data_IF_019057158370
#
_entry.id   IF_019057158370
#
_cell.length_a   1.000
_cell.length_b   1.000
_cell.length_c   1.000
_cell.angle_alpha   90.00
_cell.angle_beta   90.00
_cell.angle_gamma   90.00
#
_symmetry.space_group_name_H-M   'P 1'
#
loop_
_entity.id
_entity.type
_entity.pdbx_description
1 polymer ?
#
# COMPACT_ATOMS: atom_id res chain seq x y z
N UNK A 1 -14.00 49.18 14.05
CA UNK A 1 -14.50 48.39 13.61
C UNK A 1 -13.73 46.64 13.63
N UNK A 2 -13.83 45.61 14.59
CA UNK A 2 -13.08 44.91 14.21
C UNK A 2 -13.73 43.83 12.85
N UNK A 3 -12.86 43.76 11.93
CA UNK A 3 -13.35 42.38 11.36
C UNK A 3 -13.08 41.30 11.79
N UNK A 4 -14.22 40.48 11.98
CA UNK A 4 -14.41 39.40 12.54
C UNK A 4 -14.11 38.16 11.20
N UNK A 5 -12.69 37.90 11.59
CA UNK A 5 -12.27 36.40 10.61
C UNK A 5 -12.80 35.56 10.45
N UNK A 6 -13.86 35.52 9.24
CA UNK A 6 -14.85 34.67 9.16
C UNK A 6 -13.66 33.41 8.59
N UNK A 7 -13.96 32.10 9.81
CA UNK A 7 -12.91 31.20 9.91
C UNK A 7 -13.53 30.12 8.54
N UNK A 8 -11.79 29.99 8.53
CA UNK A 8 -12.15 28.79 6.68
C UNK A 8 -12.68 28.14 7.26
N UNK A 9 -13.89 27.37 6.13
CA UNK A 9 -14.34 26.22 6.34
C UNK A 9 -13.42 24.69 5.43
N UNK A 10 -13.13 24.55 6.50
CA UNK A 10 -12.47 23.24 5.63
C UNK A 10 -13.29 22.19 5.26
N UNK A 11 -14.62 21.78 5.72
CA UNK A 11 -15.29 20.98 4.79
C UNK A 11 -16.58 21.17 6.30
N UNK A 12 -17.60 20.22 5.12
CA UNK A 12 -19.02 19.90 5.45
C UNK A 12 -19.23 18.52 6.20
N UNK A 13 -19.69 18.12 6.97
CA UNK A 13 -20.34 17.13 7.04
C UNK A 13 -22.08 16.53 6.71
N UNK A 14 -22.85 16.15 5.52
CA UNK A 14 -23.84 16.33 5.11
C UNK A 14 -24.45 14.58 5.75
N UNK A 15 -26.34 14.87 5.39
CA UNK A 15 -26.59 13.69 5.91
C UNK A 15 -27.69 13.76 4.12
N UNK A 16 -28.18 12.34 4.20
CA UNK A 16 -29.38 12.47 2.68
C UNK A 16 -29.90 11.33 3.05
N UNK A 17 -31.04 11.53 2.90
CA UNK A 17 -32.21 11.30 3.51
C UNK A 17 -33.52 11.49 1.88
N UNK A 18 -34.78 11.15 2.76
CA UNK A 18 -35.87 11.68 1.76
C UNK A 18 -36.18 13.12 2.45
N UNK A 19 -36.75 13.59 1.39
CA UNK A 19 -37.85 14.47 1.97
C UNK A 19 -38.78 14.48 2.96
N UNK A 20 -39.41 13.92 2.74
CA UNK A 20 -40.76 13.16 3.94
C UNK A 20 -40.36 12.36 5.16
N UNK A 21 -39.12 11.72 5.20
CA UNK A 21 -38.93 11.22 6.38
C UNK A 21 -37.54 11.86 6.59
N UNK A 22 -37.59 11.87 8.25
CA UNK A 22 -36.35 12.66 8.88
C UNK A 22 -35.55 11.51 9.05
N UNK A 23 -35.92 10.35 8.34
CA UNK A 23 -34.58 9.08 8.49
C UNK A 23 -33.40 9.48 7.72
N UNK A 24 -32.04 9.39 7.98
CA UNK A 24 -30.73 9.45 7.42
C UNK A 24 -30.61 8.14 6.95
N UNK A 25 -30.23 7.78 5.76
CA UNK A 25 -30.07 6.78 4.75
C UNK A 25 -28.40 6.94 4.52
N UNK A 26 -28.22 8.10 4.39
CA UNK A 26 -26.37 8.16 4.13
C UNK A 26 -25.78 9.50 4.72
N UNK A 27 -24.50 9.36 5.24
CA UNK A 27 -23.65 10.51 5.58
C UNK A 27 -22.65 10.40 5.30
N UNK A 28 -21.81 11.72 4.78
CA UNK A 28 -20.28 11.67 4.07
C UNK A 28 -20.07 13.45 4.45
N UNK A 29 -18.62 13.08 4.07
CA UNK A 29 -18.18 14.31 4.10
C UNK A 29 -17.36 15.17 2.76
N UNK A 30 -17.40 16.70 2.84
CA UNK A 30 -17.00 17.29 1.72
C UNK A 30 -16.13 18.68 2.02
N UNK A 31 -15.30 18.75 0.95
CA UNK A 31 -14.37 20.37 1.15
C UNK A 31 -15.34 20.69 0.27
N UNK A 32 -15.85 20.64 -0.33
CA UNK A 32 -16.50 21.60 -2.13
C UNK A 32 -18.11 21.95 -2.20
N UNK A 33 -18.44 21.79 -0.79
CA UNK A 33 -19.98 21.76 -0.62
C UNK A 33 -21.05 20.51 -1.36
N UNK A 34 -21.36 20.36 -0.14
CA UNK A 34 -22.64 19.28 0.29
C UNK A 34 -23.25 19.02 -0.90
N UNK A 35 -24.10 20.17 -1.25
CA UNK A 35 -24.76 19.79 -2.79
C UNK A 35 -24.04 19.74 -4.12
N UNK A 36 -23.10 20.10 -3.99
CA UNK A 36 -21.92 19.65 -4.85
C UNK A 36 -21.39 18.34 -5.08
N UNK A 37 -21.19 17.84 -4.12
CA UNK A 37 -20.91 16.10 -2.98
C UNK A 37 -22.21 15.34 -3.48
N UNK A 38 -23.90 15.91 -3.42
CA UNK A 38 -25.04 15.33 -3.42
C UNK A 38 -25.23 14.97 -5.23
N UNK A 39 -24.72 15.56 -6.13
CA UNK A 39 -25.03 15.77 -7.75
C UNK A 39 -24.04 14.58 -8.26
N UNK A 40 -22.92 14.45 -7.72
CA UNK A 40 -21.84 13.92 -8.02
C UNK A 40 -21.97 11.94 -7.48
N UNK A 41 -22.95 11.92 -6.55
CA UNK A 41 -23.49 10.83 -5.99
C UNK A 41 -24.76 10.23 -7.36
N UNK A 42 -25.42 11.58 -7.43
CA UNK A 42 -26.21 11.16 -8.41
C UNK A 42 -25.89 10.37 -9.71
N UNK A 43 -24.84 11.25 -10.36
CA UNK A 43 -23.78 11.26 -11.34
C UNK A 43 -23.25 9.73 -10.90
N UNK A 44 -22.89 9.51 -10.25
CA UNK A 44 -22.48 8.06 -10.14
C UNK A 44 -23.20 7.15 -9.67
N UNK A 45 -24.45 7.15 -9.22
CA UNK A 45 -25.12 6.16 -9.42
C UNK A 45 -25.82 5.98 -11.00
N UNK A 46 -26.08 6.69 -11.32
CA UNK A 46 -26.47 6.88 -13.02
C UNK A 46 -25.28 6.16 -13.65
N UNK A 47 -24.04 6.33 -13.97
CA UNK A 47 -23.21 5.77 -14.13
C UNK A 47 -22.61 4.14 -14.13
N UNK A 48 -23.27 3.86 -13.14
CA UNK A 48 -23.70 2.62 -12.96
C UNK A 48 -22.44 1.46 -12.00
N UNK A 49 -22.32 2.38 -10.64
CA UNK A 49 -21.26 2.40 -9.75
C UNK A 49 -22.77 1.37 -8.67
N UNK A 50 -22.34 0.53 -8.26
CA UNK A 50 -23.40 -0.44 -7.26
C UNK A 50 -22.19 -0.83 -5.72
N UNK A 51 -23.84 0.24 -5.19
CA UNK A 51 -23.34 0.50 -3.83
C UNK A 51 -24.80 0.00 -3.30
N UNK A 52 -25.10 -0.24 -1.64
CA UNK A 52 -26.39 -0.33 -1.15
C UNK A 52 -26.77 1.28 -1.53
N UNK A 53 -26.05 2.64 -0.72
CA UNK A 53 -26.74 3.70 -1.29
C UNK A 53 -26.68 4.16 -2.39
N UNK A 54 -26.37 3.77 -3.66
CA UNK A 54 -26.12 4.29 -4.88
C UNK A 54 -27.30 3.56 -5.20
N UNK A 55 -27.67 1.99 -5.30
CA UNK A 55 -29.33 0.85 -4.83
C UNK A 55 -30.26 1.91 -4.04
N UNK A 56 -30.14 1.97 -3.47
CA UNK A 56 -31.07 3.23 -3.20
C UNK A 56 -31.62 4.41 -3.47
N UNK A 57 -30.14 5.03 -4.23
CA UNK A 57 -30.81 6.42 -5.14
C UNK A 57 -31.49 6.20 -5.95
N UNK A 58 -31.43 5.34 -6.87
CA UNK A 58 -31.79 4.78 -8.58
C UNK A 58 -33.50 4.15 -8.14
N UNK A 59 -33.96 4.00 -7.15
CA UNK A 59 -35.07 3.61 -6.59
C UNK A 59 -35.98 4.97 -6.50
N UNK A 60 -35.45 6.37 -6.20
CA UNK A 60 -36.25 7.50 -5.87
C UNK A 60 -35.92 8.11 -6.86
N UNK A 61 -36.70 9.39 -7.30
CA UNK A 61 -36.85 10.83 -7.85
C UNK A 61 -35.59 11.83 -7.09
N UNK A 62 -35.07 12.56 -8.10
CA UNK A 62 -34.22 13.56 -7.30
C UNK A 62 -35.08 14.68 -6.93
N UNK A 63 -36.18 14.91 -7.05
CA UNK A 63 -37.13 15.76 -5.79
C UNK A 63 -36.86 15.05 -4.48
N UNK A 64 -37.17 13.64 -4.29
CA UNK A 64 -38.03 13.02 -3.40
C UNK A 64 -36.56 12.97 -2.08
N UNK A 65 -35.48 13.64 -2.61
CA UNK A 65 -33.98 12.93 -1.99
C UNK A 65 -33.30 14.79 -1.39
N UNK A 66 -32.94 14.41 -0.40
CA UNK A 66 -32.96 16.23 0.22
C UNK A 66 -31.02 16.08 0.36
N UNK A 67 -30.76 16.72 1.03
CA UNK A 67 -28.73 16.83 1.38
C UNK A 67 -29.16 17.60 2.61
N UNK A 68 -28.67 17.30 3.42
CA UNK A 68 -28.99 18.11 4.93
C UNK A 68 -27.44 18.51 5.22
N UNK A 69 -27.08 19.88 5.89
CA UNK A 69 -25.44 19.87 6.62
C UNK A 69 -25.88 19.55 7.82
N UNK A 70 -25.13 19.09 7.93
CA UNK A 70 -25.62 18.36 9.29
C UNK A 70 -24.38 19.20 10.57
N UNK A 71 -23.21 19.54 10.20
CA UNK A 71 -21.98 20.08 10.87
C UNK A 71 -20.96 20.70 9.62
N UNK A 72 -20.61 21.87 9.64
CA UNK A 72 -19.80 22.74 9.67
C UNK A 72 -17.97 23.08 10.21
N UNK A 73 -17.31 21.81 9.10
CA UNK A 73 -15.76 22.22 10.40
C UNK A 73 -14.94 22.89 9.44
N UNK A 74 -14.75 23.95 10.55
CA UNK A 74 -13.54 25.01 10.77
C UNK A 74 -12.24 24.30 10.77
N UNK A 75 -11.93 23.44 11.59
CA UNK A 75 -10.42 23.42 11.98
C UNK A 75 -9.50 22.38 11.02
N UNK A 76 -9.11 21.08 11.69
CA UNK A 76 -8.01 20.56 10.57
C UNK A 76 -9.19 19.36 9.71
N UNK A 77 -8.81 18.49 8.61
CA UNK A 77 -8.90 17.78 7.80
C UNK A 77 -9.04 16.13 8.87
N UNK A 78 -8.45 15.96 9.81
CA UNK A 78 -8.64 15.34 10.65
C UNK A 78 -9.86 14.80 11.50
N UNK A 79 -10.10 16.17 11.93
CA UNK A 79 -11.80 16.50 12.66
C UNK A 79 -12.40 16.29 11.96
N UNK A 80 -13.17 16.63 10.32
CA UNK A 80 -13.48 16.25 9.35
C UNK A 80 -14.17 14.90 9.14
N UNK A 81 -13.27 14.15 9.52
CA UNK A 81 -12.82 12.33 9.53
C UNK A 81 -13.51 12.27 10.96
N UNK A 82 -13.04 12.95 11.62
CA UNK A 82 -13.91 12.36 13.62
C UNK A 82 -15.66 12.62 13.30
N UNK A 83 -15.59 14.05 12.72
CA UNK A 83 -17.00 14.17 12.43
C UNK A 83 -18.21 13.19 11.56
N UNK A 84 -17.50 12.83 10.93
CA UNK A 84 -18.23 12.09 10.47
C UNK A 84 -18.28 10.51 10.90
N UNK A 85 -17.09 9.94 11.39
CA UNK A 85 -17.69 8.66 12.30
C UNK A 85 -18.30 8.77 13.56
N UNK A 86 -18.46 10.13 14.49
CA UNK A 86 -19.27 10.41 15.14
C UNK A 86 -20.58 10.41 14.68
N UNK A 87 -21.01 10.82 13.39
CA UNK A 87 -22.49 11.22 12.87
C UNK A 87 -22.88 9.86 12.92
N UNK A 88 -21.94 9.06 12.24
CA UNK A 88 -22.58 7.67 11.40
C UNK A 88 -22.82 6.75 12.60
N UNK A 89 -21.73 6.91 13.67
CA UNK A 89 -22.48 6.65 15.17
C UNK A 89 -23.49 6.62 15.82
N UNK A 90 -23.84 8.44 15.67
CA UNK A 90 -24.86 8.72 16.80
C UNK A 90 -26.03 8.53 15.74
N UNK A 91 -26.04 8.57 14.73
CA UNK A 91 -27.35 8.09 14.24
C UNK A 91 -27.60 6.41 14.03
N UNK A 92 -26.35 5.65 13.77
CA UNK A 92 -27.21 4.59 14.04
C UNK A 92 -27.70 4.48 15.28
N UNK A 93 -26.88 4.79 16.52
CA UNK A 93 -27.57 4.66 17.86
C UNK A 93 -29.30 5.26 18.04
N UNK A 94 -29.46 6.40 17.41
CA UNK A 94 -30.50 6.94 16.94
C UNK A 94 -31.63 5.83 16.13
N UNK A 95 -31.53 4.35 15.71
CA UNK A 95 -32.17 3.90 15.04
C UNK A 95 -32.00 4.54 13.44
N UNK A 96 -31.36 4.91 13.35
CA UNK A 96 -31.23 5.33 11.34
C UNK A 96 -30.70 3.81 11.00
N UNK A 97 -31.62 3.48 9.52
CA UNK A 97 -30.72 2.47 8.99
C UNK A 97 -30.04 2.92 7.76
N UNK A 98 -28.51 3.45 8.16
CA UNK A 98 -27.65 4.16 6.96
C UNK A 98 -26.80 2.90 6.33
N UNK A 99 -27.16 3.60 5.03
CA UNK A 99 -26.43 2.77 3.87
C UNK A 99 -24.71 2.48 3.58
N UNK A 100 -24.06 3.18 4.91
CA UNK A 100 -22.35 3.45 4.85
C UNK A 100 -22.30 2.21 4.98
N UNK A 101 -21.15 2.10 3.88
CA UNK A 101 -20.40 0.66 4.29
C UNK A 101 -18.73 0.67 4.89
N UNK A 102 -18.50 1.91 5.72
CA UNK A 102 -17.72 2.04 6.31
C UNK A 102 -18.21 2.94 7.86
N UNK A 103 -17.27 3.00 9.09
CA UNK A 103 -17.66 3.72 9.50
C UNK A 103 -17.34 5.21 9.96
N UNK A 104 -16.93 5.89 8.21
CA UNK A 104 -16.29 6.67 7.77
C UNK A 104 -14.69 7.01 7.86
N UNK A 105 -14.32 8.41 8.02
CA UNK A 105 -12.52 8.78 8.34
C UNK A 105 -11.62 8.99 7.46
N UNK A 106 -12.81 9.74 6.33
CA UNK A 106 -11.72 10.45 5.27
C UNK A 106 -11.48 9.45 3.97
N UNK A 107 -12.30 8.68 3.59
CA UNK A 107 -12.87 7.83 2.44
C UNK A 107 -11.99 6.04 2.27
N UNK A 108 -12.05 5.86 1.14
CA UNK A 108 -12.39 4.34 1.40
C UNK A 108 -11.01 3.07 2.14
N UNK A 109 -10.22 4.18 2.61
CA UNK A 109 -9.04 3.98 3.43
C UNK A 109 -9.67 3.46 4.82
N UNK A 110 -10.65 3.80 5.68
CA UNK A 110 -11.16 2.98 6.64
C UNK A 110 -12.28 1.65 6.89
N UNK A 111 -12.95 1.71 5.02
CA UNK A 111 -13.34 0.00 5.02
C UNK A 111 -11.99 -1.25 5.13
N UNK A 112 -11.93 -1.70 6.77
CA UNK A 112 -11.82 -2.73 6.97
C UNK A 112 -12.11 -3.93 6.23
N UNK A 113 -11.30 -4.53 5.75
CA UNK A 113 -12.23 -5.67 4.77
C UNK A 113 -12.33 -6.88 5.73
N UNK A 114 -12.88 -7.49 5.29
CA UNK A 114 -13.69 -8.84 5.86
C UNK A 114 -12.31 -10.21 5.57
N UNK A 115 -12.19 -11.06 6.32
CA UNK A 115 -10.99 -11.85 5.91
C UNK A 115 -11.39 -12.72 4.45
N UNK A 116 -12.72 -12.71 3.89
CA UNK A 116 -13.03 -12.80 2.93
C UNK A 116 -12.77 -11.73 1.53
N UNK A 117 -12.93 -10.79 1.33
CA UNK A 117 -12.51 -9.95 0.96
C UNK A 117 -11.70 -9.53 0.36
N UNK A 118 -10.15 -9.84 1.71
CA UNK A 118 -8.95 -10.13 1.66
C UNK A 118 -8.66 -11.38 1.32
N UNK A 119 -9.24 -12.26 1.19
CA UNK A 119 -9.09 -13.48 0.45
C UNK A 119 -9.38 -13.56 -1.05
N UNK A 120 -10.43 -12.81 -1.25
CA UNK A 120 -11.04 -12.75 -2.56
C UNK A 120 -10.01 -11.64 -3.23
N UNK A 121 -9.47 -10.79 -2.86
CA UNK A 121 -8.39 -10.10 -3.52
C UNK A 121 -7.13 -10.61 -3.74
N UNK A 122 -6.62 -11.18 -2.60
CA UNK A 122 -5.51 -12.55 -2.53
C UNK A 122 -5.56 -13.29 -3.95
N UNK A 123 -6.53 -14.12 -4.00
CA UNK A 123 -7.07 -15.13 -5.14
C UNK A 123 -7.43 -14.36 -6.20
N UNK A 124 -7.62 -13.27 -6.80
CA UNK A 124 -7.54 -12.47 -7.49
C UNK A 124 -6.23 -11.82 -8.22
N UNK A 125 -5.55 -11.44 -6.81
CA UNK A 125 -4.28 -10.99 -7.39
C UNK A 125 -2.94 -12.19 -7.71
N UNK A 126 -2.97 -13.23 -7.09
CA UNK A 126 -2.16 -14.43 -7.33
C UNK A 126 -2.24 -15.09 -8.69
N UNK A 127 -1.29 -15.63 -9.39
CA UNK A 127 -1.23 -15.85 -10.45
C UNK A 127 -1.26 -14.36 -11.53
N UNK A 128 -1.31 -13.35 -11.35
CA UNK A 128 -1.12 -12.36 -12.05
C UNK A 128 0.47 -12.35 -12.22
N UNK A 129 0.90 -13.06 -13.18
CA UNK A 129 2.55 -12.58 -13.69
C UNK A 129 3.13 -10.80 -13.77
N UNK A 130 3.60 -10.58 -13.40
CA UNK A 130 4.11 -9.34 -12.55
C UNK A 130 5.42 -9.10 -14.55
N UNK A 131 4.49 -8.43 -15.30
CA UNK A 131 5.45 -8.78 -16.58
C UNK A 131 6.52 -7.52 -16.45
N UNK A 132 7.80 -7.93 -16.41
CA UNK A 132 8.94 -7.28 -16.81
C UNK A 132 8.99 -6.33 -17.60
N UNK A 133 8.81 -4.98 -17.84
CA UNK A 133 8.51 -4.06 -18.79
C UNK A 133 9.94 -3.11 -18.84
N UNK A 134 11.46 -3.73 -19.32
CA UNK A 134 12.44 -2.73 -19.11
C UNK A 134 12.76 -1.69 -20.36
N UNK A 135 13.12 -1.05 -20.10
CA UNK A 135 13.74 0.16 -20.92
C UNK A 135 12.14 1.53 -20.87
N UNK A 136 11.90 1.37 -22.43
CA UNK A 136 10.71 2.17 -22.72
C UNK A 136 9.48 1.58 -22.86
N UNK A 137 9.44 0.58 -22.23
CA UNK A 137 8.12 -0.58 -22.07
C UNK A 137 7.43 -0.06 -20.70
N UNK A 138 8.32 0.36 -20.13
CA UNK A 138 8.49 1.32 -18.27
C UNK A 138 7.39 2.42 -18.90
N UNK A 139 6.06 2.41 -18.71
CA UNK A 139 5.17 3.81 -18.11
C UNK A 139 5.83 4.63 -17.53
N UNK A 140 7.25 4.51 -17.16
CA UNK A 140 7.81 5.48 -15.88
C UNK A 140 9.14 6.12 -16.14
N UNK A 141 9.95 4.87 -17.68
CA UNK A 141 11.11 5.09 -17.97
C UNK A 141 11.15 6.63 -18.71
N UNK A 142 12.24 7.17 -18.55
CA UNK A 142 12.56 8.84 -18.54
C UNK A 142 11.71 10.16 -17.80
N UNK A 143 11.14 9.12 -17.06
CA UNK A 143 10.30 10.12 -16.26
C UNK A 143 10.85 10.13 -14.68
N UNK A 144 10.68 11.33 -14.06
CA UNK A 144 11.14 12.21 -12.75
C UNK A 144 10.27 12.17 -11.98
N UNK A 145 9.97 11.99 -10.95
CA UNK A 145 9.25 12.71 -9.62
C UNK A 145 9.67 14.34 -9.46
N UNK A 146 8.26 15.63 -9.03
CA UNK A 146 9.40 16.36 -9.16
C UNK A 146 9.67 16.64 -7.11
N UNK A 147 10.41 17.77 -7.22
CA UNK A 147 11.43 18.03 -6.11
C UNK A 147 10.41 17.94 -4.97
N UNK A 148 9.12 18.56 -4.67
CA UNK A 148 8.28 18.72 -4.05
C UNK A 148 7.79 17.31 -3.24
N UNK A 149 7.01 16.25 -4.05
CA UNK A 149 7.06 14.79 -4.23
C UNK A 149 7.95 14.22 -3.71
N UNK A 150 9.60 14.27 -3.99
CA UNK A 150 10.62 13.79 -3.29
C UNK A 150 10.73 14.03 -1.86
N UNK A 151 10.69 15.07 -1.59
CA UNK A 151 10.73 16.38 -0.29
C UNK A 151 9.46 15.63 0.66
N UNK A 152 8.02 15.36 0.61
CA UNK A 152 6.98 14.63 0.97
C UNK A 152 7.55 13.28 1.60
N UNK A 153 7.78 12.58 0.49
CA UNK A 153 8.02 10.95 0.78
C UNK A 153 9.32 10.84 1.63
N UNK A 154 10.27 11.84 1.50
CA UNK A 154 11.07 11.93 2.56
C UNK A 154 10.82 12.09 3.94
N UNK A 155 9.78 12.92 4.34
CA UNK A 155 9.47 13.63 5.33
C UNK A 155 8.71 12.17 6.09
N UNK A 156 7.90 11.76 4.85
CA UNK A 156 6.64 10.84 5.76
C UNK A 156 7.85 9.16 5.98
N UNK A 157 8.90 8.95 5.49
CA UNK A 157 9.46 7.93 5.46
C UNK A 157 10.44 8.05 7.27
N UNK A 158 10.72 9.13 7.15
CA UNK A 158 12.21 9.72 8.37
C UNK A 158 11.71 8.80 9.65
N UNK A 159 12.49 8.30 10.45
CA UNK A 159 12.09 7.55 11.01
C UNK A 159 11.92 6.14 10.92
N UNK A 160 11.04 6.07 9.85
CA UNK A 160 10.70 4.62 9.67
C UNK A 160 11.78 3.27 9.35
N UNK A 161 11.43 2.44 10.06
CA UNK A 161 12.61 1.43 9.84
C UNK A 161 14.29 1.23 10.41
N UNK A 162 13.83 2.43 11.32
CA UNK A 162 15.59 2.71 12.24
C UNK A 162 15.59 1.89 13.38
N UNK A 163 17.40 1.80 13.56
CA UNK A 163 17.42 1.01 15.12
C UNK A 163 16.92 -0.20 14.85
N UNK A 164 16.73 -0.85 16.12
CA UNK A 164 16.55 -1.77 16.27
C UNK A 164 14.77 -2.63 15.27
N UNK A 165 14.18 -1.31 14.83
CA UNK A 165 13.13 -1.93 14.50
C UNK A 165 13.32 -2.32 12.56
N UNK A 166 14.09 -1.80 12.54
CA UNK A 166 15.13 -1.90 11.37
C UNK A 166 15.06 -3.35 11.14
N UNK A 167 14.51 -4.89 10.65
CA UNK A 167 14.97 -5.91 10.13
C UNK A 167 16.00 -6.32 9.76
N UNK A 168 16.48 -5.33 9.56
CA UNK A 168 18.16 -5.33 8.93
C UNK A 168 19.30 -4.83 10.08
N UNK A 169 18.69 -4.65 11.64
CA UNK A 169 19.34 -4.19 12.24
C UNK A 169 20.41 -4.97 13.12
N UNK A 170 22.12 -5.08 12.86
CA UNK A 170 22.88 -5.69 13.80
C UNK A 170 22.95 -6.87 12.42
N UNK A 171 22.52 -6.70 11.19
CA UNK A 171 23.05 -7.71 10.21
C UNK A 171 23.86 -7.27 9.28
N UNK A 172 23.87 -5.54 9.47
CA UNK A 172 24.94 -5.09 8.75
C UNK A 172 25.57 -3.60 9.62
N UNK A 173 26.29 -2.67 9.69
CA UNK A 173 27.09 -1.85 10.49
C UNK A 173 27.48 -2.85 11.96
N UNK A 174 27.82 -1.24 12.90
CA UNK A 174 28.00 -1.57 14.32
C UNK A 174 27.76 -2.70 14.87
N UNK A 175 27.12 -3.74 14.66
CA UNK A 175 26.32 -4.32 15.76
C UNK A 175 26.39 -5.40 15.32
N UNK A 176 26.72 -5.69 13.76
CA UNK A 176 26.92 -7.12 13.11
C UNK A 176 28.43 -7.85 13.63
N UNK A 177 28.30 -9.28 13.17
CA UNK A 177 29.68 -9.63 13.72
C UNK A 177 30.76 -9.98 13.14
N UNK A 178 30.46 -9.74 12.09
CA UNK A 178 32.01 -9.04 11.07
C UNK A 178 31.73 -7.68 10.52
N UNK A 179 31.05 -6.70 11.65
CA UNK A 179 31.66 -5.33 11.20
C UNK A 179 33.23 -5.30 12.03
N UNK A 180 33.78 -4.37 10.84
CA UNK A 180 35.14 -3.96 11.73
C UNK A 180 35.95 -5.23 11.09
N UNK A 181 35.65 -6.62 10.96
CA UNK A 181 36.44 -7.22 10.35
C UNK A 181 37.14 -6.84 9.10
N UNK A 182 38.13 -6.80 8.85
CA UNK A 182 39.29 -6.12 8.00
C UNK A 182 40.06 -7.69 7.02
N UNK A 183 39.88 -7.68 5.92
CA UNK A 183 40.88 -8.45 4.93
C UNK A 183 42.44 -8.04 5.29
N UNK A 184 42.96 -8.91 5.79
CA UNK A 184 44.50 -9.21 5.69
C UNK A 184 45.05 -8.30 4.35
N UNK A 185 46.30 -7.66 4.26
CA UNK A 185 46.54 -6.64 3.29
C UNK A 185 46.86 -8.04 1.84
N UNK A 186 47.48 -9.53 2.70
CA UNK A 186 48.15 -10.17 1.93
C UNK A 186 46.63 -10.58 0.84
N UNK A 187 45.39 -11.12 2.32
CA UNK A 187 44.33 -11.78 1.28
C UNK A 187 44.01 -10.54 0.41
N UNK A 188 43.63 -9.74 0.62
CA UNK A 188 43.25 -8.65 0.13
C UNK A 188 43.86 -8.42 -1.69
N UNK A 189 45.34 -8.68 -1.37
CA UNK A 189 46.06 -8.48 -2.60
C UNK A 189 45.49 -9.90 -3.63
N UNK A 190 45.97 -11.02 -2.83
CA UNK A 190 45.77 -12.54 -3.74
C UNK A 190 44.47 -12.21 -4.27
N UNK A 191 43.04 -11.70 -3.26
CA UNK A 191 41.87 -11.71 -3.92
C UNK A 191 41.93 -10.74 -5.87
N UNK A 192 42.70 -9.36 -5.05
CA UNK A 192 42.67 -8.56 -5.64
C UNK A 192 43.74 -8.79 -7.37
N UNK A 193 44.14 -9.86 -7.56
CA UNK A 193 45.03 -9.86 -8.73
C UNK A 193 44.61 -11.57 -9.12
N UNK A 194 43.66 -11.91 -8.49
CA UNK A 194 43.21 -13.37 -9.21
C UNK A 194 41.72 -12.62 -9.68
N UNK A 195 41.33 -11.22 -9.37
CA UNK A 195 40.14 -10.50 -10.01
C UNK A 195 40.52 -9.79 -11.38
N UNK A 196 41.83 -9.48 -11.27
CA UNK A 196 42.39 -8.44 -12.52
C UNK A 196 43.40 -9.16 -13.37
N UNK A 197 43.71 -8.48 -14.50
CA UNK A 197 44.67 -8.62 -15.92
C UNK A 197 44.32 -10.53 -16.30
N UNK A 198 45.05 -11.16 -16.74
CA UNK A 198 45.08 -12.08 -17.13
C UNK A 198 44.84 -13.64 -16.15
N UNK A 199 44.79 -12.64 -14.76
CA UNK A 199 44.36 -13.99 -13.90
C UNK A 199 42.74 -14.21 -13.65
N UNK A 200 42.22 -13.30 -13.86
CA UNK A 200 40.61 -13.08 -14.25
C UNK A 200 40.43 -13.76 -15.10
N UNK A 201 39.11 -15.01 -14.91
CA UNK A 201 39.11 -16.26 -16.05
C UNK A 201 38.52 -15.82 -17.25
N UNK A 202 37.54 -14.13 -16.90
CA UNK A 202 36.97 -13.51 -17.97
C UNK A 202 37.58 -12.48 -18.49
N UNK A 203 39.15 -11.97 -17.85
CA UNK A 203 39.88 -11.66 -18.80
C UNK A 203 40.01 -11.78 -20.41
N UNK A 204 40.42 -10.36 -20.72
CA UNK A 204 39.86 -10.16 -22.47
C UNK A 204 38.60 -10.53 -23.42
N UNK A 205 37.94 -11.29 -22.79
CA UNK A 205 36.48 -11.99 -23.48
C UNK A 205 35.35 -10.79 -23.24
N UNK A 206 34.71 -10.72 -24.21
CA UNK A 206 33.88 -9.93 -24.34
C UNK A 206 32.68 -10.40 -24.81
N UNK A 207 31.17 -10.38 -24.13
CA UNK A 207 30.11 -10.83 -24.64
C UNK A 207 30.04 -10.44 -25.99
N UNK A 208 29.74 -11.03 -27.18
CA UNK A 208 29.61 -10.74 -28.74
C UNK A 208 28.08 -10.42 -28.17
N UNK A 209 27.62 -9.25 -29.62
CA UNK A 209 26.55 -7.88 -29.72
C UNK A 209 25.22 -9.28 -29.83
N UNK A 210 25.97 -10.40 -30.39
CA UNK A 210 24.34 -11.39 -30.27
C UNK A 210 24.18 -12.17 -29.17
N UNK A 211 25.37 -12.36 -28.07
CA UNK A 211 25.73 -12.61 -27.15
C UNK A 211 24.32 -12.38 -25.91
N UNK A 212 24.55 -10.67 -26.26
CA UNK A 212 24.03 -9.71 -25.36
C UNK A 212 22.75 -9.08 -25.75
N UNK A 213 22.21 -9.82 -26.88
CA UNK A 213 21.12 -9.48 -27.63
C UNK A 213 20.10 -11.01 -27.33
N UNK A 214 20.61 -12.32 -27.33
CA UNK A 214 20.35 -13.28 -26.97
C UNK A 214 19.59 -13.08 -24.97
N UNK A 215 20.62 -12.69 -24.62
CA UNK A 215 20.96 -12.76 -23.20
C UNK A 215 19.31 -11.95 -23.08
N UNK A 216 19.60 -10.23 -23.60
CA UNK A 216 18.29 -9.63 -23.29
C UNK A 216 17.01 -10.02 -23.90
N UNK A 217 17.11 -10.89 -24.87
CA UNK A 217 16.04 -11.72 -25.69
C UNK A 217 15.57 -12.60 -24.22
N UNK A 218 15.94 -13.68 -23.74
CA UNK A 218 15.49 -14.31 -22.89
C UNK A 218 15.46 -13.90 -21.47
N UNK A 219 15.59 -13.16 -21.37
CA UNK A 219 15.52 -12.20 -19.90
C UNK A 219 14.16 -10.97 -20.39
N UNK A 220 13.78 -10.84 -21.40
CA UNK A 220 12.47 -9.89 -21.56
C UNK A 220 11.15 -10.51 -21.82
N UNK A 221 10.28 -10.02 -20.90
CA UNK A 221 9.13 -11.12 -20.74
C UNK A 221 9.18 -11.71 -19.46
N UNK A 222 10.23 -12.72 -19.22
CA UNK A 222 10.18 -13.79 -18.01
C UNK A 222 9.61 -13.24 -16.90
N UNK A 223 8.80 -13.31 -16.11
CA UNK A 223 8.68 -12.96 -14.77
C UNK A 223 9.49 -13.16 -14.03
N UNK A 224 10.59 -12.28 -13.52
CA UNK A 224 11.20 -12.65 -12.63
C UNK A 224 10.42 -12.60 -11.04
N UNK A 225 10.63 -13.85 -10.31
CA UNK A 225 9.91 -13.69 -9.63
C UNK A 225 10.79 -12.76 -8.67
N UNK A 226 10.22 -12.22 -8.22
CA UNK A 226 10.34 -10.46 -7.40
C UNK A 226 11.05 -11.05 -5.77
N UNK A 227 12.91 -11.58 -6.06
CA UNK A 227 13.29 -12.07 -5.02
C UNK A 227 12.29 -12.97 -3.89
N UNK A 228 11.73 -13.69 -4.59
CA UNK A 228 10.02 -14.02 -3.98
C UNK A 228 10.77 -15.04 -2.42
N UNK A 229 12.16 -15.74 -3.03
CA UNK A 229 12.76 -16.30 -1.82
C UNK A 229 13.15 -15.24 -0.72
N UNK A 230 14.25 -14.86 -1.28
CA UNK A 230 14.92 -13.38 0.04
C UNK A 230 14.16 -12.58 0.20
N UNK A 231 13.26 -12.16 -0.05
CA UNK A 231 12.82 -11.05 0.46
C UNK A 231 11.46 -11.28 1.31
N UNK A 232 10.15 -12.23 0.96
CA UNK A 232 9.28 -12.95 1.76
C UNK A 232 9.90 -13.88 2.80
N UNK A 233 10.49 -14.91 2.64
CA UNK A 233 11.37 -15.57 3.74
C UNK A 233 12.49 -14.29 4.46
N UNK A 234 13.06 -13.58 4.18
CA UNK A 234 13.40 -12.98 5.19
C UNK A 234 12.98 -11.77 5.99
N UNK A 235 11.00 -11.62 5.64
CA UNK A 235 10.08 -11.30 6.52
C UNK A 235 10.29 -11.94 8.08
N UNK A 236 9.49 -13.54 7.07
CA UNK A 236 9.54 -14.52 8.07
C UNK A 236 10.66 -14.73 9.17
N UNK A 237 11.62 -14.76 8.80
CA UNK A 237 13.47 -15.55 8.85
C UNK A 237 13.38 -13.99 10.47
N UNK A 238 13.82 -12.57 9.45
CA UNK A 238 13.73 -11.82 10.64
C UNK A 238 12.97 -11.02 11.05
N UNK A 239 12.07 -11.80 11.39
CA UNK A 239 10.59 -11.12 12.09
C UNK A 239 10.44 -12.17 13.58
N UNK A 240 10.88 -13.38 13.06
CA UNK A 240 10.60 -15.00 13.61
C UNK A 240 8.97 -15.26 13.63
N UNK A 241 8.60 -14.72 12.52
CA UNK A 241 7.30 -14.97 12.41
C UNK A 241 6.96 -16.17 11.59
N UNK A 242 6.77 -17.24 11.98
CA UNK A 242 6.44 -18.52 10.95
C UNK A 242 4.64 -18.56 10.52
N UNK A 243 4.51 -18.93 9.05
CA UNK A 243 2.82 -18.89 8.87
C UNK A 243 3.05 -20.46 8.41
N UNK A 244 1.60 -20.78 8.97
CA UNK A 244 1.74 -22.28 8.41
C UNK A 244 1.38 -22.52 7.11
N UNK A 245 1.08 -21.57 6.14
CA UNK A 245 0.53 -21.13 4.96
C UNK A 245 1.55 -20.83 3.73
N UNK A 246 2.82 -20.63 4.46
CA UNK A 246 4.08 -20.22 3.60
C UNK A 246 4.54 -21.07 3.22
N UNK A 247 4.50 -21.54 2.03
CA UNK A 247 5.30 -22.30 1.01
C UNK A 247 6.69 -23.33 1.86
N UNK A 248 7.31 -21.39 1.89
CA UNK A 248 8.84 -21.96 2.25
C UNK A 248 9.40 -21.84 3.44
N UNK A 249 8.23 -21.00 4.60
CA UNK A 249 8.33 -21.58 5.56
C UNK A 249 8.19 -23.31 6.02
N UNK A 250 7.09 -23.70 5.49
CA UNK A 250 6.90 -25.42 5.53
C UNK A 250 8.07 -26.31 5.13
N UNK A 251 8.93 -25.92 4.09
CA UNK A 251 9.95 -26.38 3.54
C UNK A 251 11.26 -26.02 4.32
N UNK A 252 11.29 -25.31 5.01
CA UNK A 252 12.46 -24.88 5.93
C UNK A 252 12.29 -25.75 7.34
N UNK A 253 11.00 -25.83 7.64
CA UNK A 253 10.32 -26.84 8.96
C UNK A 253 11.12 -28.50 8.84
N UNK A 254 11.05 -28.87 7.51
CA UNK A 254 11.44 -30.46 7.01
C UNK A 254 12.65 -30.32 6.33
N UNK A 255 13.69 -29.41 6.58
CA UNK A 255 14.78 -29.56 6.17
C UNK A 255 15.56 -29.57 7.63
N UNK A 256 15.10 -28.66 8.44
CA UNK A 256 15.66 -28.59 10.11
C UNK A 256 15.40 -30.34 10.93
N UNK A 257 14.12 -30.76 10.56
CA UNK A 257 13.69 -31.80 11.08
C UNK A 257 14.85 -33.57 10.83
N UNK A 258 15.25 -33.18 9.12
CA UNK A 258 15.66 -34.28 8.21
C UNK A 258 17.28 -33.73 9.06
N UNK A 259 17.77 -33.21 9.13
CA UNK A 259 19.18 -32.98 9.58
C UNK A 259 19.72 -33.30 10.93
N UNK A 260 18.35 -32.97 12.11
CA UNK A 260 18.20 -33.77 13.56
C UNK A 260 18.43 -35.02 13.93
N UNK A 261 17.69 -35.65 12.16
CA UNK A 261 17.76 -37.05 12.56
C UNK A 261 19.28 -37.57 11.95
N UNK A 262 19.80 -37.35 10.89
CA UNK A 262 21.30 -37.66 10.70
C UNK A 262 22.59 -37.49 11.34
N UNK A 263 22.33 -36.47 12.60
CA UNK A 263 22.95 -36.69 13.77
C UNK A 263 22.93 -37.31 15.04
N UNK A 264 22.38 -37.92 14.77
CA UNK A 264 21.57 -39.13 15.69
C UNK A 264 22.34 -40.77 15.38
N UNK A 265 23.12 -40.93 13.83
CA UNK A 265 23.66 -42.14 13.86
C UNK A 265 25.07 -42.10 13.88
#
# INVERSE_FOLDING_TARGET
>A
MIAAEVPEVVGVVYGIRLRLSAEFRYVGITTKGARRRFLQHLRNARDGRKTPFYDWLRKHGRAELVVDVLETITGDLAELGKAECLWISQLREAGHDLLNLSEGGLGPTGVVWTDAQREAARIRSTDRPGVSRPGDLNPFFGHSHTDEQRQTWSESRRGTNVGPDNPNFGRFGPDHPSFGRVLSAESRRLLSEGRTGPLNPNFGKTASSETRALQSAAQKGVPKPSSVRSAHTRYHTNKGVVSPICKFCRESAVSDENSSESEKQ
#
